data_IF_486971178931
#
_entry.id   IF_486971178931
#
_cell.length_a   1.000
_cell.length_b   1.000
_cell.length_c   1.000
_cell.angle_alpha   90.00
_cell.angle_beta   90.00
_cell.angle_gamma   90.00
#
_symmetry.space_group_name_H-M   'P 1'
#
loop_
_entity.id
_entity.type
_entity.pdbx_description
1 polymer ?
#
# COMPACT_ATOMS: atom_id res chain seq x y z
N UNK A 1 13.80 21.36 -2.30
CA UNK A 1 14.26 19.84 -2.47
C UNK A 1 13.43 18.85 -1.97
N UNK A 2 13.27 17.87 -3.18
CA UNK A 2 12.29 16.37 -2.42
C UNK A 2 13.24 15.92 -1.69
N UNK A 3 13.11 15.27 -0.35
CA UNK A 3 14.48 14.43 0.38
C UNK A 3 14.12 12.99 -0.88
N UNK A 4 15.66 12.24 0.20
CA UNK A 4 15.91 11.09 -1.26
C UNK A 4 14.71 10.47 -0.39
N UNK A 5 14.00 10.05 1.13
CA UNK A 5 13.09 9.49 1.08
C UNK A 5 11.84 9.23 0.13
N UNK A 6 11.73 10.68 -0.11
CA UNK A 6 10.37 10.85 -0.69
C UNK A 6 10.53 10.13 -2.76
N UNK A 7 11.56 10.66 -2.68
CA UNK A 7 12.25 10.01 -3.88
C UNK A 7 11.91 8.27 -4.15
N UNK A 8 12.36 7.75 -2.93
CA UNK A 8 12.53 6.67 -2.88
C UNK A 8 11.18 5.79 -2.37
N UNK A 9 10.19 6.67 -1.74
CA UNK A 9 8.99 6.36 -2.43
C UNK A 9 8.26 6.21 -3.35
N UNK A 10 8.62 7.23 -4.14
CA UNK A 10 7.62 7.42 -5.69
C UNK A 10 8.54 6.18 -6.16
N UNK A 11 9.85 5.87 -6.31
CA UNK A 11 10.19 5.09 -6.98
C UNK A 11 9.99 3.39 -6.54
N UNK A 12 9.39 2.96 -5.21
CA UNK A 12 9.17 1.39 -4.93
C UNK A 12 7.77 2.12 -5.03
N UNK A 13 7.00 2.96 -4.89
CA UNK A 13 5.50 3.30 -5.98
C UNK A 13 5.55 2.11 -7.24
N UNK A 14 6.02 3.32 -7.92
CA UNK A 14 5.76 3.29 -9.43
C UNK A 14 6.92 1.23 -9.69
N UNK A 15 7.78 0.80 -8.99
CA UNK A 15 7.77 -0.40 -9.32
C UNK A 15 6.75 -1.44 -8.96
N UNK A 16 6.32 -1.26 -7.83
CA UNK A 16 5.15 -1.74 -7.11
C UNK A 16 3.97 -2.10 -8.70
N UNK A 17 3.44 -1.11 -9.01
CA UNK A 17 2.89 -0.86 -10.11
C UNK A 17 3.60 -1.69 -11.38
N UNK A 18 4.20 -1.81 -11.59
CA UNK A 18 5.25 -2.40 -12.83
C UNK A 18 5.19 -4.05 -12.30
N UNK A 19 5.16 -4.45 -10.94
CA UNK A 19 5.27 -5.78 -10.92
C UNK A 19 3.68 -6.12 -10.83
N UNK A 20 2.88 -5.37 -10.57
CA UNK A 20 1.74 -6.04 -10.69
C UNK A 20 1.06 -6.07 -11.72
N UNK A 21 1.80 -5.49 -12.91
CA UNK A 21 1.66 -4.98 -14.29
C UNK A 21 1.91 -6.58 -15.11
N UNK A 22 2.99 -7.21 -14.29
CA UNK A 22 3.92 -8.11 -15.24
C UNK A 22 3.08 -8.96 -14.76
N UNK A 23 2.84 -9.20 -13.14
CA UNK A 23 1.85 -10.61 -12.81
C UNK A 23 1.09 -10.46 -13.64
N UNK A 24 0.11 -9.95 -13.83
CA UNK A 24 -1.02 -9.60 -14.17
C UNK A 24 -0.97 -10.74 -15.86
N UNK A 25 0.17 -9.87 -16.22
CA UNK A 25 0.08 -11.13 -17.39
C UNK A 25 0.41 -12.10 -17.53
N UNK A 26 1.54 -12.21 -16.71
CA UNK A 26 2.23 -13.55 -16.43
C UNK A 26 0.72 -14.68 -15.93
N UNK A 27 -0.17 -14.71 -15.59
CA UNK A 27 -0.60 -15.41 -14.95
C UNK A 27 -2.64 -14.96 -15.82
N UNK A 28 -2.37 -14.28 -16.82
CA UNK A 28 -3.43 -14.26 -17.06
C UNK A 28 -4.78 -13.58 -15.99
N UNK A 29 -4.33 -12.78 -15.07
CA UNK A 29 -5.57 -12.82 -14.18
C UNK A 29 -5.44 -11.40 -13.17
N UNK A 30 -6.33 -11.05 -12.67
CA UNK A 30 -6.48 -9.81 -11.98
C UNK A 30 -5.00 -9.58 -10.67
N UNK A 31 -4.27 -8.72 -10.34
CA UNK A 31 -4.22 -8.41 -9.05
C UNK A 31 -5.25 -7.63 -8.47
N UNK A 32 -4.78 -7.87 -6.79
CA UNK A 32 -6.00 -6.71 -5.89
C UNK A 32 -6.50 -5.91 -6.49
N UNK A 33 -5.32 -4.96 -7.47
CA UNK A 33 -4.96 -3.29 -7.44
C UNK A 33 -6.41 -3.08 -8.39
N UNK A 34 -6.98 -3.76 -9.29
CA UNK A 34 -7.67 -2.76 -10.19
C UNK A 34 -9.28 -3.65 -10.02
N UNK A 35 -9.74 -4.63 -9.97
CA UNK A 35 -10.95 -5.18 -9.94
C UNK A 35 -11.09 -6.49 -9.47
N UNK A 36 -12.35 -6.29 -8.40
CA UNK A 36 -13.16 -7.71 -7.94
C UNK A 36 -12.98 -8.64 -9.10
N UNK A 37 -12.71 -8.52 -10.31
CA UNK A 37 -13.70 -8.94 -11.32
C UNK A 37 -13.28 -10.70 -11.13
N UNK A 38 -13.89 -11.62 -11.72
CA UNK A 38 -14.06 -13.10 -11.82
C UNK A 38 -12.66 -13.47 -13.31
N UNK A 39 -11.55 -13.97 -12.67
CA UNK A 39 -10.62 -14.16 -14.24
C UNK A 39 -11.23 -14.83 -15.05
N UNK A 40 -11.05 -14.38 -16.78
CA UNK A 40 -11.39 -14.87 -17.80
C UNK A 40 -11.33 -14.26 -18.88
N UNK A 41 -11.24 -12.82 -18.89
CA UNK A 41 -11.40 -11.72 -19.43
C UNK A 41 -9.70 -11.00 -19.68
N UNK A 42 -9.32 -11.79 -20.81
CA UNK A 42 -7.32 -11.45 -21.05
C UNK A 42 -7.45 -9.82 -21.63
N UNK A 43 -8.22 -9.80 -22.86
CA UNK A 43 -7.74 -8.20 -22.82
C UNK A 43 -8.09 -7.05 -21.78
N UNK A 44 -9.29 -7.55 -21.27
CA UNK A 44 -9.51 -6.43 -20.07
C UNK A 44 -7.81 -6.75 -19.10
N UNK A 45 -7.21 -7.76 -18.72
CA UNK A 45 -6.27 -7.86 -17.98
C UNK A 45 -4.72 -7.52 -18.76
N UNK A 46 -4.95 -7.15 -19.79
CA UNK A 46 -3.69 -6.59 -20.90
C UNK A 46 -3.95 -5.21 -20.50
N UNK A 47 -5.23 -4.77 -21.09
CA UNK A 47 -5.09 -3.18 -21.00
C UNK A 47 -5.20 -2.61 -19.31
N UNK A 48 -5.07 -3.12 -18.46
CA UNK A 48 -5.68 -2.77 -17.01
C UNK A 48 -3.68 -2.87 -16.65
N UNK A 49 -3.01 -3.84 -17.20
CA UNK A 49 -1.57 -3.97 -17.11
C UNK A 49 -1.04 -2.86 -17.49
N UNK A 50 -1.40 -2.01 -19.04
CA UNK A 50 -0.58 -1.36 -19.49
C UNK A 50 -1.31 -0.02 -18.67
N UNK A 51 -2.55 -0.06 -18.22
CA UNK A 51 -2.39 1.43 -17.35
C UNK A 51 -1.60 1.69 -16.31
N UNK A 52 -1.32 0.00 -15.44
CA UNK A 52 -0.41 0.22 -14.67
C UNK A 52 0.97 0.49 -14.92
N UNK A 53 1.54 0.44 -16.07
CA UNK A 53 2.47 0.50 -16.45
C UNK A 53 2.65 1.71 -16.89
N UNK A 54 1.59 2.46 -17.36
CA UNK A 54 1.70 4.05 -17.93
C UNK A 54 1.38 4.35 -16.62
N UNK A 55 1.18 4.18 -15.43
CA UNK A 55 1.03 5.27 -14.15
C UNK A 55 2.44 4.89 -13.74
N UNK A 56 3.06 4.10 -13.51
CA UNK A 56 4.42 3.96 -13.18
C UNK A 56 5.58 4.89 -13.81
N UNK A 57 5.40 4.46 -15.15
CA UNK A 57 6.35 5.52 -16.37
C UNK A 57 5.72 7.02 -15.73
N UNK A 58 4.43 7.42 -15.60
CA UNK A 58 3.70 8.88 -15.05
C UNK A 58 4.81 9.27 -13.65
N UNK A 59 4.91 8.36 -12.92
CA UNK A 59 5.01 8.23 -12.07
C UNK A 59 6.48 9.20 -11.41
N UNK A 60 7.35 8.23 -12.90
CA UNK A 60 9.11 9.00 -13.14
C UNK A 60 9.07 9.73 -13.87
N UNK A 61 8.51 10.33 -14.77
CA UNK A 61 8.64 11.41 -15.70
C UNK A 61 7.61 12.62 -15.39
N UNK A 62 6.20 12.48 -15.09
CA UNK A 62 5.47 13.78 -14.86
C UNK A 62 6.33 14.98 -14.12
N UNK A 63 6.21 16.01 -14.92
CA UNK A 63 6.76 17.29 -14.16
C UNK A 63 5.80 18.03 -12.99
N UNK A 64 4.82 17.21 -12.55
CA UNK A 64 4.05 18.24 -12.00
C UNK A 64 3.32 16.50 -11.28
N UNK A 65 4.43 16.13 -10.05
CA UNK A 65 4.08 14.94 -9.17
C UNK A 65 2.57 15.25 -8.55
N UNK A 66 2.67 15.93 -8.54
CA UNK A 66 1.33 16.12 -6.95
C UNK A 66 0.20 16.29 -7.53
N UNK A 67 0.03 16.57 -9.01
CA UNK A 67 -0.74 16.55 -9.40
C UNK A 67 -1.43 15.15 -10.20
N UNK A 68 0.12 14.31 -10.63
CA UNK A 68 -0.06 13.21 -10.94
C UNK A 68 -0.26 11.97 -9.89
N UNK A 69 0.17 11.88 -8.44
CA UNK A 69 -0.13 11.59 -7.79
C UNK A 69 -1.44 10.96 -7.43
N UNK A 70 -1.69 12.66 -6.72
CA UNK A 70 -3.78 12.56 -6.82
C UNK A 70 -4.41 12.21 -7.98
N UNK A 71 -4.20 12.07 -8.96
CA UNK A 71 -5.02 11.69 -9.64
C UNK A 71 -5.07 10.13 -9.94
N UNK A 72 -3.43 9.63 -9.34
CA UNK A 72 -3.55 8.30 -9.21
C UNK A 72 -4.44 7.60 -8.09
N UNK A 73 -3.95 8.94 -7.02
CA UNK A 73 -4.82 8.20 -5.80
C UNK A 73 -6.38 8.34 -6.07
N UNK A 74 -6.80 9.66 -6.42
CA UNK A 74 -8.03 9.69 -6.64
C UNK A 74 -8.91 7.84 -7.59
N UNK A 75 -7.88 7.84 -8.95
CA UNK A 75 -8.44 6.57 -9.41
C UNK A 75 -8.41 5.21 -9.00
N UNK A 76 -7.28 4.80 -8.11
CA UNK A 76 -7.62 3.94 -6.90
C UNK A 76 -8.74 4.04 -6.01
N UNK A 77 -8.81 5.60 -5.30
CA UNK A 77 -10.03 5.46 -4.93
C UNK A 77 -11.45 5.27 -5.14
N UNK A 78 -11.44 5.28 -6.72
CA UNK A 78 -12.90 5.07 -7.66
C UNK A 78 -13.05 3.92 -7.71
N UNK A 79 -11.70 3.01 -7.75
CA UNK A 79 -11.94 1.56 -7.67
C UNK A 79 -12.46 0.71 -6.03
N UNK A 80 -11.89 1.32 -5.33
CA UNK A 80 -11.93 1.14 -4.20
C UNK A 80 -13.55 1.32 -3.61
N UNK A 81 -14.10 2.44 -3.84
CA UNK A 81 -15.54 2.85 -3.71
C UNK A 81 -16.96 2.08 -4.88
N UNK A 82 -16.18 2.32 -6.55
CA UNK A 82 -17.49 1.27 -7.41
C UNK A 82 -17.26 0.23 -7.39
N UNK A 83 -15.79 -0.42 -7.14
CA UNK A 83 -15.28 -1.78 -7.44
C UNK A 83 -15.21 -2.55 -6.56
N UNK A 84 -14.22 -2.39 -5.32
CA UNK A 84 -13.97 -3.37 -4.24
C UNK A 84 -15.09 -3.57 -3.53
N UNK A 85 -15.36 -1.95 -3.03
CA UNK A 85 -15.68 -1.99 -1.65
C UNK A 85 -17.86 -2.62 -1.75
N UNK A 86 -18.28 -2.20 -2.84
CA UNK A 86 -19.54 -2.46 -3.40
C UNK A 86 -19.46 -4.60 -3.55
N UNK A 87 -18.06 -4.86 -4.11
CA UNK A 87 -18.67 -6.78 -4.13
C UNK A 87 -17.99 -6.92 -2.90
N UNK A 88 -17.42 -6.61 -2.23
CA UNK A 88 -17.08 -7.40 -0.85
C UNK A 88 -18.15 -7.16 -0.30
N UNK A 89 -19.30 -5.76 -0.17
CA UNK A 89 -20.30 -6.04 0.66
C UNK A 89 -21.65 -6.60 -0.19
N UNK A 90 -21.17 -7.19 -0.89
CA UNK A 90 -23.30 -8.31 -1.75
C UNK A 90 -22.09 -9.58 -1.99
N UNK A 91 -20.41 -10.09 -1.33
CA UNK A 91 -20.36 -11.74 -1.95
C UNK A 91 -19.56 -12.34 -0.78
N UNK A 92 -19.03 -11.41 0.05
CA UNK A 92 -18.33 -11.22 1.74
C UNK A 92 -18.13 -11.13 2.85
N UNK A 93 -19.50 -10.56 2.95
CA UNK A 93 -19.73 -9.82 4.55
C UNK A 93 -19.46 -10.61 5.77
N UNK A 94 -19.75 -11.89 5.62
CA UNK A 94 -18.84 -12.66 6.64
C UNK A 94 -17.71 -13.08 6.92
N UNK A 95 -16.82 -13.06 6.26
CA UNK A 95 -15.55 -12.85 6.14
C UNK A 95 -14.75 -12.17 5.61
N UNK A 96 -13.31 -11.66 6.78
CA UNK A 96 -12.88 -10.74 6.92
C UNK A 96 -11.34 -10.75 5.63
N UNK A 97 -11.28 -12.29 5.46
CA UNK A 97 -10.07 -12.50 4.79
C UNK A 97 -10.24 -11.80 3.26
N UNK A 98 -11.13 -11.83 2.80
CA UNK A 98 -10.95 -11.47 1.24
C UNK A 98 -11.21 -10.01 1.22
N UNK A 99 -11.46 -9.02 2.18
CA UNK A 99 -11.50 -7.84 2.54
C UNK A 99 -10.34 -7.37 2.79
N UNK A 100 -9.40 -8.05 2.74
CA UNK A 100 -7.82 -7.56 2.80
C UNK A 100 -7.58 -7.21 1.58
N UNK A 101 -7.28 -6.98 0.59
CA UNK A 101 -7.28 -6.83 -0.73
C UNK A 101 -8.31 -5.49 -1.49
N UNK A 102 -9.36 -5.65 -0.86
CA UNK A 102 -10.22 -4.11 -0.95
C UNK A 102 -9.47 -3.15 -0.02
N UNK A 103 -9.16 -3.44 1.46
CA UNK A 103 -8.05 -2.15 1.93
C UNK A 103 -7.21 -2.10 1.39
N UNK A 104 -6.16 -2.98 0.71
CA UNK A 104 -5.17 -2.49 0.14
C UNK A 104 -5.00 -1.34 -0.81
N UNK A 105 -6.48 -1.73 -1.72
CA UNK A 105 -6.37 -0.96 -2.66
C UNK A 105 -6.38 1.05 -1.93
N UNK A 106 -7.63 0.70 -0.89
CA UNK A 106 -7.58 1.80 -0.04
C UNK A 106 -6.49 2.66 0.42
N UNK A 107 -4.99 1.40 0.70
CA UNK A 107 -4.07 1.60 0.96
C UNK A 107 -3.23 2.32 0.35
N UNK A 108 -3.44 1.54 -1.21
CA UNK A 108 -2.93 2.37 -2.45
C UNK A 108 -3.70 3.63 -2.58
N UNK A 109 -4.74 3.96 -2.72
CA UNK A 109 -4.85 5.76 -2.42
C UNK A 109 -4.42 6.54 -1.63
N UNK A 110 -4.11 5.71 -0.41
CA UNK A 110 -4.11 6.89 0.54
C UNK A 110 -1.99 6.92 0.55
N UNK A 111 -1.96 6.12 -0.30
CA UNK A 111 -0.23 6.10 -0.14
C UNK A 111 -0.21 7.28 -1.39
N UNK A 112 -0.75 7.05 -2.44
CA UNK A 112 -0.73 8.27 -3.92
C UNK A 112 -1.07 9.84 -3.41
N UNK A 113 -1.96 9.68 -2.23
CA UNK A 113 -2.58 11.06 -1.84
C UNK A 113 -1.30 11.65 -0.96
N UNK A 114 -0.51 10.77 -0.34
CA UNK A 114 0.79 11.20 0.89
C UNK A 114 1.80 11.12 -0.17
N UNK A 115 2.37 10.83 -1.19
CA UNK A 115 2.89 11.00 -2.23
C UNK A 115 2.79 12.12 -2.85
N UNK A 116 1.55 12.54 -2.80
CA UNK A 116 1.35 13.85 -3.56
C UNK A 116 1.57 14.79 -2.33
N UNK A 117 1.46 15.26 -1.33
CA UNK A 117 1.21 16.27 -0.42
C UNK A 117 2.82 16.16 -0.11
N UNK A 118 3.79 15.15 -0.76
CA UNK A 118 5.19 15.53 -0.12
C UNK A 118 5.76 16.38 -1.45
N UNK A 119 5.04 16.86 -2.21
CA UNK A 119 5.54 17.77 -3.28
C UNK A 119 4.93 19.05 -2.98
N UNK A 120 5.46 19.97 -3.58
CA UNK A 120 5.33 21.53 -3.70
C UNK A 120 4.19 21.77 -4.14
N UNK A 121 3.61 22.59 -3.37
CA UNK A 121 2.00 23.17 -3.97
C UNK A 121 2.14 24.10 -5.21
N UNK A 122 0.96 23.10 -6.28
CA UNK A 122 0.62 23.34 -7.29
C UNK A 122 -0.51 23.26 -7.48
N UNK A 123 -0.90 23.92 -8.34
CA UNK A 123 -2.20 24.16 -8.91
C UNK A 123 -3.22 22.77 -9.13
N UNK A 124 -3.92 22.47 -8.46
CA UNK A 124 -4.68 20.77 -8.53
C UNK A 124 -5.74 21.33 -8.79
N UNK A 125 -6.82 20.11 -8.91
CA UNK A 125 -8.54 20.95 -8.44
C UNK A 125 -9.06 20.49 -7.39
N UNK A 126 -10.05 21.66 -6.69
CA UNK A 126 -10.62 21.27 -5.48
C UNK A 126 -10.79 20.25 -5.24
N UNK A 127 -11.25 19.08 -5.73
CA UNK A 127 -11.59 17.98 -5.37
C UNK A 127 -10.29 17.24 -4.73
N UNK A 128 -8.98 17.13 -6.06
CA UNK A 128 -7.62 16.62 -5.46
C UNK A 128 -7.37 17.15 -4.02
N UNK A 129 -7.18 19.10 -3.99
CA UNK A 129 -6.82 19.75 -2.50
C UNK A 129 -7.72 19.00 -1.58
N UNK A 130 -8.78 18.95 -1.61
CA UNK A 130 -9.44 18.05 -0.79
C UNK A 130 -9.54 16.91 -0.15
N UNK A 131 -9.13 16.03 -1.32
CA UNK A 131 -8.89 14.56 -1.06
C UNK A 131 -7.24 14.17 -0.35
N UNK A 132 -6.26 14.79 -0.65
CA UNK A 132 -4.87 14.87 -0.56
C UNK A 132 -4.46 14.57 0.92
N UNK A 133 -5.12 15.30 2.06
CA UNK A 133 -4.84 15.63 3.52
C UNK A 133 -5.32 13.66 3.96
N UNK A 134 -6.21 13.03 3.50
CA UNK A 134 -6.80 12.18 3.96
C UNK A 134 -6.26 10.77 3.73
N UNK A 135 -4.75 11.13 3.09
CA UNK A 135 -4.03 9.81 2.71
C UNK A 135 -3.74 8.81 4.01
N UNK A 136 -3.21 9.72 4.75
CA UNK A 136 -2.50 9.09 6.42
C UNK A 136 -3.63 7.71 6.44
N UNK A 137 -4.93 8.74 6.66
CA UNK A 137 -5.94 8.17 7.09
C UNK A 137 -6.71 6.46 6.42
N UNK A 138 -6.74 6.67 5.21
CA UNK A 138 -6.48 6.04 4.65
C UNK A 138 -5.67 4.47 4.93
N UNK A 139 -4.49 4.87 4.81
CA UNK A 139 -3.67 4.18 4.82
C UNK A 139 -3.62 3.18 6.23
N UNK A 140 -3.89 4.04 7.12
CA UNK A 140 -4.20 3.74 8.53
C UNK A 140 -5.67 3.17 8.98
N UNK A 141 -6.41 3.17 8.17
CA UNK A 141 -7.42 1.97 7.89
C UNK A 141 -7.12 0.84 7.78
N UNK A 142 -6.61 0.25 6.95
CA UNK A 142 -5.90 -1.19 6.38
C UNK A 142 -4.70 -1.11 7.55
N UNK A 143 -4.10 -0.24 8.38
CA UNK A 143 -3.38 -1.07 9.16
C UNK A 143 -4.04 -1.67 10.56
N UNK A 144 -5.21 -0.99 10.87
CA UNK A 144 -5.86 -1.86 12.10
C UNK A 144 -6.42 -2.76 11.42
N UNK A 145 -6.80 -3.18 9.96
CA UNK A 145 -7.75 -4.10 9.49
C UNK A 145 -7.08 -5.44 9.24
N UNK A 146 -5.58 -5.28 9.21
CA UNK A 146 -4.19 -5.57 8.90
C UNK A 146 -3.81 -6.44 10.30
N UNK A 147 -3.96 -5.40 11.49
CA UNK A 147 -3.59 -5.72 12.79
C UNK A 147 -4.78 -6.46 13.62
N UNK A 148 -5.66 -6.55 13.30
CA UNK A 148 -6.78 -6.90 13.54
C UNK A 148 -6.99 -8.51 12.79
N UNK A 149 -6.83 -8.69 11.52
CA UNK A 149 -6.28 -10.28 10.87
C UNK A 149 -5.18 -10.61 11.58
N UNK A 150 -3.87 -10.05 12.09
CA UNK A 150 -3.10 -10.98 12.98
C UNK A 150 -3.34 -11.90 14.00
N UNK A 151 -4.66 -10.95 14.82
CA UNK A 151 -5.64 -11.69 16.25
C UNK A 151 -6.05 -12.67 15.03
N UNK A 152 -7.18 -12.92 13.91
CA UNK A 152 -8.12 -13.34 13.91
C UNK A 152 -7.49 -15.05 13.42
N UNK A 153 -6.25 -14.79 12.29
CA UNK A 153 -5.46 -15.50 11.75
C UNK A 153 -3.91 -16.03 12.52
N UNK A 154 -4.19 -15.58 13.53
CA UNK A 154 -2.65 -15.53 14.85
C UNK A 154 -2.03 -17.06 14.57
N UNK A 155 -2.92 -18.54 14.51
CA UNK A 155 -1.99 -19.79 13.68
C UNK A 155 -1.09 -19.77 12.08
N UNK A 156 -1.94 -19.07 11.50
CA UNK A 156 -1.70 -18.95 10.28
C UNK A 156 -0.19 -17.81 10.11
N UNK A 157 -0.86 -17.01 11.14
CA UNK A 157 0.39 -15.54 10.82
C UNK A 157 2.12 -16.02 11.52
N UNK A 158 1.48 -16.96 12.59
CA UNK A 158 2.74 -17.83 13.07
C UNK A 158 3.87 -18.56 12.60
N UNK A 159 2.86 -19.28 10.91
CA UNK A 159 4.09 -19.64 10.50
C UNK A 159 4.61 -19.21 9.78
N UNK A 160 4.31 -17.70 9.60
CA UNK A 160 4.95 -16.58 8.80
C UNK A 160 6.55 -16.45 9.16
N UNK A 161 6.14 -16.36 10.50
CA UNK A 161 7.87 -15.83 11.03
C UNK A 161 8.81 -17.08 11.08
N UNK A 162 9.78 -16.16 11.00
CA UNK A 162 10.95 -17.13 10.12
C UNK A 162 11.70 -17.82 11.29
N UNK A 163 11.76 -19.74 10.87
CA UNK A 163 12.32 -20.24 12.00
C UNK A 163 13.41 -20.30 12.99
N UNK A 164 14.30 -19.21 12.30
CA UNK A 164 15.18 -18.78 13.39
C UNK A 164 14.91 -17.97 14.46
N UNK A 165 13.47 -17.39 14.37
CA UNK A 165 13.11 -16.49 15.79
C UNK A 165 12.22 -17.25 16.77
N UNK A 166 13.10 -17.25 17.99
CA UNK A 166 12.10 -18.16 18.66
C UNK A 166 10.82 -17.29 19.21
N UNK A 167 9.86 -17.56 19.99
CA UNK A 167 8.49 -17.48 20.40
C UNK A 167 7.82 -16.47 18.85
N UNK A 168 7.33 -17.24 18.21
CA UNK A 168 6.34 -16.79 17.32
C UNK A 168 5.35 -16.24 17.26
N UNK A 169 4.41 -16.80 18.43
CA UNK A 169 3.62 -15.94 18.58
C UNK A 169 3.52 -14.92 19.24
N UNK A 170 4.61 -14.54 20.02
CA UNK A 170 4.91 -13.03 20.49
C UNK A 170 5.18 -12.05 19.43
N UNK A 171 6.67 -12.46 18.41
CA UNK A 171 6.00 -11.81 17.26
C UNK A 171 4.53 -11.37 16.69
N UNK A 172 3.91 -12.32 16.11
CA UNK A 172 2.92 -12.17 15.98
C UNK A 172 1.61 -10.87 16.57
N UNK A 173 1.36 -11.43 17.74
CA UNK A 173 0.97 -10.39 18.68
C UNK A 173 1.54 -9.39 18.64
N UNK A 174 2.77 -9.14 18.75
CA UNK A 174 3.77 -7.70 18.60
C UNK A 174 3.19 -6.70 17.36
N UNK A 175 3.35 -7.46 16.04
CA UNK A 175 3.33 -7.10 15.35
C UNK A 175 1.73 -6.43 14.98
N UNK A 176 0.79 -7.60 15.45
CA UNK A 176 -0.51 -7.22 15.63
C UNK A 176 -0.83 -5.97 16.17
N UNK A 177 -0.34 -5.53 17.60
CA UNK A 177 -0.41 -4.06 18.26
C UNK A 177 0.22 -3.28 17.35
N UNK A 178 1.54 -3.58 16.64
CA UNK A 178 2.01 -1.81 16.28
C UNK A 178 1.34 -1.71 14.93
N UNK A 179 0.88 -2.57 14.36
CA UNK A 179 0.00 -2.34 13.44
C UNK A 179 -1.43 -1.58 13.25
N UNK A 180 -2.17 -2.29 14.48
CA UNK A 180 -3.33 -1.05 14.59
C UNK A 180 -2.98 -0.32 15.55
N UNK A 181 -2.11 -0.03 16.60
CA UNK A 181 -1.73 1.07 17.28
C UNK A 181 -1.38 2.13 16.22
N UNK A 182 -0.19 2.08 15.60
CA UNK A 182 -0.19 3.03 13.70
C UNK A 182 -0.86 3.30 13.30
N UNK A 183 -2.01 2.78 12.57
CA UNK A 183 -3.00 2.49 11.90
C UNK A 183 -4.44 3.66 12.92
N UNK A 184 -4.55 3.26 13.91
CA UNK A 184 -5.05 4.94 14.82
C UNK A 184 -4.32 5.88 15.28
N UNK A 185 -3.05 6.03 15.46
CA UNK A 185 -2.44 7.17 15.27
C UNK A 185 -2.01 7.75 14.05
N UNK A 186 -2.42 7.31 12.99
CA UNK A 186 -2.35 7.72 11.55
C UNK A 186 -4.16 8.52 11.28
N UNK A 187 -4.94 7.47 11.54
CA UNK A 187 -6.13 8.05 11.08
C UNK A 187 -6.02 9.61 12.23
N UNK A 188 -5.75 9.54 13.72
CA UNK A 188 -6.28 10.38 14.50
C UNK A 188 -5.35 11.88 14.67
N UNK A 189 -4.23 11.58 13.75
CA UNK A 189 -2.65 12.45 13.83
C UNK A 189 -1.99 12.42 14.89
N UNK A 190 -2.13 11.34 15.56
CA UNK A 190 -1.31 11.54 17.09
C UNK A 190 0.47 11.05 16.74
N UNK A 191 1.35 11.31 16.59
CA UNK A 191 2.61 11.38 16.68
C UNK A 191 3.14 11.40 14.96
N UNK A 192 2.39 11.23 14.10
CA UNK A 192 2.02 11.22 12.76
C UNK A 192 4.19 11.01 12.41
N UNK A 193 4.92 11.40 12.83
CA UNK A 193 5.77 11.72 12.12
C UNK A 193 6.65 10.71 13.05
N UNK A 194 6.29 10.28 14.14
CA UNK A 194 7.04 9.40 14.94
C UNK A 194 6.53 7.52 14.39
N UNK A 195 5.34 7.31 14.56
CA UNK A 195 4.72 6.25 14.20
C UNK A 195 4.59 5.82 12.59
N UNK A 196 4.87 6.72 11.44
CA UNK A 196 5.18 6.48 9.99
C UNK A 196 6.21 6.00 10.29
N UNK A 197 7.84 6.50 10.89
CA UNK A 197 9.01 6.29 11.04
C UNK A 197 8.98 4.65 11.26
N UNK A 198 8.63 4.43 13.00
CA UNK A 198 8.12 3.22 12.94
C UNK A 198 7.91 2.29 12.38
N UNK A 199 6.50 1.98 12.05
CA UNK A 199 6.25 1.46 10.70
C UNK A 199 6.45 1.39 9.52
N UNK A 200 7.31 2.41 8.94
CA UNK A 200 8.23 1.83 7.97
C UNK A 200 9.32 1.32 8.12
N UNK A 201 10.07 1.37 9.11
CA UNK A 201 11.16 0.65 9.82
C UNK A 201 10.84 -1.07 9.66
N UNK A 202 9.38 -0.76 10.46
CA UNK A 202 8.88 -2.45 10.40
C UNK A 202 8.83 -3.49 9.29
N UNK A 203 7.64 -2.57 8.64
CA UNK A 203 7.70 -3.11 7.33
C UNK A 203 8.64 -3.66 6.24
N UNK A 204 9.68 -2.39 6.32
CA UNK A 204 10.83 -2.58 5.51
C UNK A 204 11.35 -4.07 6.08
N UNK A 205 11.55 -4.48 7.11
CA UNK A 205 12.80 -5.51 7.90
C UNK A 205 11.53 -6.56 7.21
N UNK A 206 9.87 -6.60 7.25
CA UNK A 206 9.65 -7.74 6.78
C UNK A 206 9.92 -8.02 4.94
N UNK A 207 10.27 -6.80 4.32
CA UNK A 207 10.72 -7.25 3.10
C UNK A 207 11.46 -7.90 3.21
N UNK A 208 12.49 -7.88 3.51
CA UNK A 208 14.07 -9.21 3.42
C UNK A 208 13.82 -10.25 4.65
N UNK A 209 13.10 -10.06 5.86
CA UNK A 209 12.69 -10.94 6.15
C UNK A 209 11.66 -12.30 6.29
N UNK A 210 10.32 -11.60 5.61
CA UNK A 210 9.52 -12.71 5.13
C UNK A 210 9.51 -12.19 3.67
N UNK A 211 8.99 -11.11 2.74
CA UNK A 211 8.30 -11.43 1.30
C UNK A 211 9.40 -11.51 0.48
N UNK A 212 10.96 -11.50 0.69
CA UNK A 212 11.67 -12.13 0.10
C UNK A 212 11.68 -13.53 -0.36
N UNK A 213 12.12 -14.05 1.42
CA UNK A 213 12.24 -15.74 1.21
C UNK A 213 11.16 -16.24 1.19
N UNK A 214 10.06 -15.73 1.50
CA UNK A 214 8.74 -16.98 0.85
C UNK A 214 8.87 -16.15 -0.76
N UNK A 215 8.82 -15.35 -1.33
CA UNK A 215 9.03 -15.20 -3.14
C UNK A 215 9.59 -16.19 -3.33
N UNK A 216 11.23 -16.32 -2.91
CA UNK A 216 11.86 -17.56 -3.56
C UNK A 216 11.47 -18.78 -3.27
N UNK A 217 10.92 -19.08 -1.88
CA UNK A 217 10.74 -20.63 -1.63
C UNK A 217 8.71 -20.91 -2.06
N UNK A 218 8.23 -19.39 -2.76
CA UNK A 218 6.67 -19.85 -2.89
C UNK A 218 6.69 -19.12 -4.25
N UNK A 219 7.25 -19.26 -5.39
CA UNK A 219 7.08 -18.18 -6.57
C UNK A 219 6.01 -18.10 -7.07
N UNK A 220 5.16 -19.37 -7.06
CA UNK A 220 3.83 -19.11 -7.84
C UNK A 220 2.56 -19.08 -7.37
N UNK A 221 2.98 -19.24 -5.93
CA UNK A 221 1.98 -19.19 -4.75
C UNK A 221 1.04 -18.49 -4.98
N UNK A 222 -0.70 -18.84 -5.17
CA UNK A 222 -1.87 -17.92 -5.15
C UNK A 222 -1.50 -16.94 -6.12
N UNK A 223 -0.74 -17.97 -7.65
CA UNK A 223 -0.36 -16.84 -8.76
C UNK A 223 0.27 -15.72 -9.00
N UNK A 224 1.27 -16.02 -7.38
CA UNK A 224 2.62 -14.91 -7.63
C UNK A 224 2.12 -14.35 -6.41
N UNK A 225 1.58 -13.98 -5.47
CA UNK A 225 0.91 -13.35 -4.34
C UNK A 225 2.21 -12.92 -3.52
N UNK A 226 3.26 -13.71 -2.85
CA UNK A 226 4.50 -13.73 -2.27
C UNK A 226 5.55 -12.35 -3.28
N UNK A 227 5.25 -12.55 -4.58
CA UNK A 227 6.28 -11.95 -5.73
C UNK A 227 5.53 -10.35 -5.48
N UNK A 228 3.83 -10.11 -4.89
CA UNK A 228 3.07 -8.96 -5.12
C UNK A 228 3.65 -7.90 -3.37
N UNK A 229 3.49 -9.38 -2.75
CA UNK A 229 3.78 -8.73 -1.55
C UNK A 229 5.27 -8.14 -0.81
N UNK A 230 6.02 -8.40 -2.09
CA UNK A 230 8.01 -7.74 -2.00
C UNK A 230 7.42 -6.61 -2.10
N UNK A 231 6.86 -6.42 -3.53
CA UNK A 231 6.77 -4.87 -3.83
C UNK A 231 5.65 -4.04 -3.44
N UNK A 232 4.41 -4.75 -2.84
CA UNK A 232 3.61 -3.85 -2.00
C UNK A 232 4.28 -3.54 -0.31
N UNK A 233 4.93 -4.46 0.02
CA UNK A 233 5.52 -4.01 1.79
C UNK A 233 6.85 -3.07 1.25
N UNK A 234 7.60 -3.01 -0.06
CA UNK A 234 8.15 -2.19 -0.61
C UNK A 234 7.42 -0.65 -0.93
N UNK A 235 6.57 -0.67 -0.92
CA UNK A 235 6.12 0.64 -1.67
C UNK A 235 5.47 1.23 -0.60
N UNK A 236 4.87 0.39 0.58
CA UNK A 236 4.08 0.62 1.65
C UNK A 236 5.07 1.19 2.96
N UNK A 237 6.48 0.57 3.03
CA UNK A 237 7.23 1.14 4.05
C UNK A 237 8.09 2.32 3.54
N UNK A 238 8.05 2.61 1.93
CA UNK A 238 8.96 3.67 1.42
C UNK A 238 8.05 4.88 1.95
N UNK A 239 6.57 4.66 1.43
CA UNK A 239 5.68 5.75 1.53
C UNK A 239 5.33 6.37 2.85
N UNK A 240 6.02 5.24 4.08
CA UNK A 240 5.72 5.72 5.51
C UNK A 240 7.00 6.22 6.00
N UNK A 241 7.88 5.72 5.65
CA UNK A 241 9.26 6.71 5.70
C UNK A 241 9.03 8.60 4.69
N UNK A 242 8.77 8.17 3.76
CA UNK A 242 7.89 9.52 3.33
C UNK A 242 7.54 11.00 4.26
N UNK A 243 6.16 9.51 4.42
CA UNK A 243 5.12 10.55 5.77
C UNK A 243 6.04 11.15 6.85
N UNK A 244 6.96 10.11 7.14
CA UNK A 244 7.92 10.80 8.79
C UNK A 244 8.45 11.82 8.43
N UNK A 245 9.41 11.84 7.10
CA UNK A 245 10.33 13.25 6.83
C UNK A 245 8.83 14.15 6.43
N UNK A 246 7.75 14.34 6.03
CA UNK A 246 7.03 15.27 5.58
C UNK A 246 6.39 15.75 6.79
N UNK A 247 6.16 14.94 7.66
CA UNK A 247 4.98 15.54 8.85
C UNK A 247 6.26 16.35 10.03
N UNK A 248 7.51 16.16 9.25
CA UNK A 248 8.41 17.15 10.61
C UNK A 248 7.95 18.22 10.60
N UNK A 249 8.07 19.45 11.73
CA UNK A 249 7.78 20.82 12.08
C UNK A 249 8.92 21.52 11.68
N UNK A 250 10.17 21.40 11.25
CA UNK A 250 11.19 21.87 10.79
C UNK A 250 10.93 22.39 9.82
N UNK A 251 10.53 21.49 8.96
CA UNK A 251 10.54 21.64 7.37
C UNK A 251 9.16 22.82 6.96
N UNK A 252 8.63 23.16 7.89
CA UNK A 252 7.56 24.33 7.95
C UNK A 252 8.49 25.57 7.63
N UNK A 253 9.09 25.97 9.03
CA UNK A 253 9.89 27.04 9.13
C UNK A 253 10.99 27.48 8.24
N UNK A 254 11.36 26.48 6.67
CA UNK A 254 12.44 26.68 5.46
C UNK A 254 11.75 27.05 4.75
N UNK A 255 10.54 27.73 4.31
CA UNK A 255 10.03 28.09 3.08
C UNK A 255 9.15 29.38 3.98
#
# INVERSE_FOLDING_TARGET
MTTSLVNFARYSFALALVAFALQQVQYDSFRPLILPWPNGNTIAVYLSSAVMIAAAVGLVVARDLRWFASLLGMATLVLFLAGHLPYELTHNLSSIGPWTNTFKVLAFAGSAFILAAAYPVKKVSKVQEALIPFGPAMLGVFLVVCGIEHFVYLPFVNTLVPSWLPWHSFWTIFAAIALLGSGLALIFRIQVRLVAALLGIMIFLWVFMIHIPRAFAYPDLLEGNEITSVFEALAYSAVAGALAVTASPTLRLAI
#
